data_IF_683955784730
#
_entry.id   IF_683955784730
#
_cell.length_a   1.000
_cell.length_b   1.000
_cell.length_c   1.000
_cell.angle_alpha   90.00
_cell.angle_beta   90.00
_cell.angle_gamma   90.00
#
_symmetry.space_group_name_H-M   'P 1'
#
loop_
_entity.id
_entity.type
_entity.pdbx_description
1 polymer ?
#
# COMPACT_ATOMS: atom_id res chain seq x y z
N UNK A 1 22.11 -0.37 5.13
CA UNK A 1 20.31 -1.11 4.38
C UNK A 1 19.66 -0.51 5.35
N UNK A 2 18.94 1.28 4.50
CA UNK A 2 18.62 2.01 5.28
C UNK A 2 18.07 2.38 3.59
N UNK A 3 16.59 2.05 3.33
CA UNK A 3 16.23 3.11 2.35
C UNK A 3 14.52 3.12 3.25
N UNK A 4 14.01 4.43 4.34
CA UNK A 4 12.56 4.28 4.20
C UNK A 4 12.59 5.22 2.72
N UNK A 5 11.66 4.48 1.75
CA UNK A 5 11.60 5.20 0.84
C UNK A 5 10.34 6.25 1.27
N UNK A 6 10.83 7.76 1.24
CA UNK A 6 9.46 8.30 1.54
C UNK A 6 8.92 8.10 0.09
N UNK A 7 7.33 7.41 0.32
CA UNK A 7 5.98 7.58 -0.46
C UNK A 7 6.04 8.83 -0.61
N UNK A 8 6.73 10.03 -1.24
CA UNK A 8 6.17 11.35 -1.36
C UNK A 8 5.06 10.78 -2.67
N UNK A 9 3.44 11.27 -2.55
CA UNK A 9 2.92 11.83 -3.06
C UNK A 9 1.42 10.88 -3.86
N UNK A 10 1.42 9.52 -3.77
CA UNK A 10 -0.05 9.00 -3.85
C UNK A 10 -0.51 8.67 -3.10
N UNK A 11 -1.68 9.08 -2.57
CA UNK A 11 -3.03 8.45 -1.86
C UNK A 11 -3.78 7.11 -2.18
N UNK A 12 -2.98 6.44 -3.26
CA UNK A 12 -3.35 5.51 -4.11
C UNK A 12 -3.63 3.88 -3.59
N UNK A 13 -3.09 3.82 -2.83
CA UNK A 13 -2.41 2.30 -2.16
C UNK A 13 -2.23 2.20 -0.25
N UNK A 14 -3.17 3.13 0.41
CA UNK A 14 -3.35 2.77 1.77
C UNK A 14 -3.50 1.73 2.22
N UNK A 15 -3.82 0.30 1.22
CA UNK A 15 -3.79 -0.57 2.31
C UNK A 15 -2.39 -1.47 1.67
N UNK A 16 -2.04 -1.47 0.01
CA UNK A 16 -0.64 -2.11 0.38
C UNK A 16 0.48 -1.37 1.41
N UNK A 17 0.14 0.26 1.43
CA UNK A 17 1.25 0.43 1.91
C UNK A 17 1.23 -0.04 3.41
N UNK A 18 -0.09 -0.07 4.10
CA UNK A 18 -0.19 -0.73 5.21
C UNK A 18 0.58 -1.95 5.76
N UNK A 19 0.41 -2.81 4.60
CA UNK A 19 1.06 -4.40 4.29
C UNK A 19 2.30 -3.94 4.41
N UNK A 20 2.85 -3.38 3.30
CA UNK A 20 4.24 -3.38 2.75
C UNK A 20 5.31 -3.10 3.92
N UNK A 21 4.60 -1.35 4.52
CA UNK A 21 5.44 -1.22 5.59
C UNK A 21 5.62 -1.74 6.60
N UNK A 22 5.08 -2.68 7.01
CA UNK A 22 4.69 -2.96 8.40
C UNK A 22 5.39 -4.10 9.19
N UNK A 23 5.78 -4.59 10.35
CA UNK A 23 6.95 -5.50 10.71
C UNK A 23 5.89 -6.85 11.43
N UNK A 24 4.60 -6.76 11.13
CA UNK A 24 3.61 -7.33 11.83
C UNK A 24 2.01 -6.94 11.16
N UNK A 25 1.07 -8.68 11.47
CA UNK A 25 -0.27 -8.01 11.29
C UNK A 25 -0.72 -6.85 12.06
N UNK A 26 -0.53 -6.84 13.46
CA UNK A 26 -1.04 -5.85 14.03
C UNK A 26 -0.65 -4.39 13.36
N UNK A 27 0.55 -3.97 13.28
CA UNK A 27 1.20 -2.91 12.66
C UNK A 27 0.35 -2.39 11.70
N UNK A 28 -0.06 -3.48 10.90
CA UNK A 28 -0.68 -3.55 9.99
C UNK A 28 -2.15 -3.23 9.64
N UNK A 29 -2.75 -3.33 10.39
CA UNK A 29 -3.92 -3.46 10.93
C UNK A 29 -3.75 -1.74 11.37
N UNK A 30 -3.28 -1.49 12.25
CA UNK A 30 -3.04 -0.04 13.06
C UNK A 30 -2.54 1.21 12.21
N UNK A 31 -2.07 0.87 10.75
CA UNK A 31 -1.37 1.41 9.67
C UNK A 31 -2.85 1.75 9.14
N UNK A 32 -3.70 0.53 8.35
CA UNK A 32 -4.85 0.87 7.55
C UNK A 32 -5.52 1.58 8.11
N UNK A 33 -6.24 1.41 9.71
CA UNK A 33 -7.12 2.29 10.65
C UNK A 33 -6.35 3.55 10.49
N UNK A 34 -5.33 3.65 10.76
CA UNK A 34 -4.83 5.49 10.58
C UNK A 34 -4.78 6.06 9.53
N UNK A 35 -4.80 5.48 7.98
CA UNK A 35 -5.73 5.91 6.88
C UNK A 35 -6.83 6.52 7.28
N UNK A 36 -8.07 6.12 8.43
CA UNK A 36 -9.40 6.80 8.06
C UNK A 36 -9.33 8.00 8.93
N UNK A 37 -7.95 8.19 9.95
CA UNK A 37 -7.82 9.59 10.56
C UNK A 37 -7.29 10.91 9.78
N UNK A 38 -6.58 9.89 8.86
CA UNK A 38 -5.76 11.11 8.07
C UNK A 38 -6.45 11.50 6.79
N UNK A 39 -7.48 10.71 6.40
CA UNK A 39 -8.83 10.84 5.62
C UNK A 39 -9.35 12.10 5.92
N UNK A 40 -10.10 12.29 7.32
CA UNK A 40 -10.58 13.25 7.98
C UNK A 40 -9.38 14.18 9.21
N UNK A 41 -8.63 14.11 8.62
CA UNK A 41 -7.10 15.77 9.00
C UNK A 41 -6.80 15.56 10.22
N UNK A 42 -7.04 14.12 11.12
CA UNK A 42 -6.67 13.99 12.08
C UNK A 42 -5.55 13.47 12.38
N UNK A 43 -4.30 14.04 12.41
CA UNK A 43 -3.09 13.66 12.15
C UNK A 43 -2.13 13.09 13.21
N UNK A 44 -2.89 13.28 14.96
CA UNK A 44 -2.21 12.59 16.24
C UNK A 44 -3.17 12.50 16.99
N UNK A 45 -2.97 10.75 17.98
CA UNK A 45 -4.17 10.02 18.10
C UNK A 45 -3.58 9.66 19.43
N UNK A 46 -2.28 10.15 20.20
CA UNK A 46 -1.60 9.33 20.89
C UNK A 46 -2.42 9.00 22.35
N UNK A 47 -3.82 9.65 22.51
CA UNK A 47 -4.52 9.13 23.84
C UNK A 47 -5.72 8.21 23.44
N UNK A 48 -5.86 7.91 21.54
CA UNK A 48 -6.63 7.09 21.71
C UNK A 48 -6.15 5.45 21.71
N UNK A 49 -6.56 4.49 23.03
CA UNK A 49 -6.59 2.97 23.38
C UNK A 49 -6.40 2.49 22.25
N UNK A 50 -7.00 2.65 21.12
CA UNK A 50 -7.37 1.53 20.10
C UNK A 50 -6.21 1.54 19.21
N UNK A 51 -5.63 2.51 19.06
CA UNK A 51 -4.14 2.45 18.77
C UNK A 51 -2.82 2.32 20.06
N UNK A 52 -2.07 1.19 19.75
CA UNK A 52 -1.31 0.47 20.59
C UNK A 52 0.25 0.59 20.09
N UNK A 53 0.51 0.80 18.37
CA UNK A 53 1.50 1.14 18.19
C UNK A 53 1.55 2.11 17.29
N UNK A 54 1.31 2.87 16.99
CA UNK A 54 0.56 3.59 16.09
C UNK A 54 0.13 4.65 16.68
N UNK A 55 0.81 6.40 16.99
CA UNK A 55 -0.03 7.47 17.12
C UNK A 55 0.43 8.52 16.63
N UNK A 56 0.69 8.65 15.48
CA UNK A 56 0.71 10.04 14.37
C UNK A 56 0.83 9.32 13.05
N UNK A 57 0.13 10.17 12.27
CA UNK A 57 0.35 9.94 11.21
C UNK A 57 1.53 9.96 10.47
N UNK A 58 1.78 8.57 9.28
CA UNK A 58 2.66 8.58 8.39
C UNK A 58 2.68 9.68 7.12
N UNK A 59 1.54 9.95 6.72
CA UNK A 59 1.31 10.78 5.58
C UNK A 59 1.47 11.99 5.70
N UNK A 60 2.46 12.34 6.92
CA UNK A 60 2.55 14.27 6.93
C UNK A 60 3.92 14.11 6.77
N UNK A 61 5.21 14.84 5.82
CA UNK A 61 5.88 15.62 5.86
C UNK A 61 5.78 16.81 6.60
N UNK A 62 7.07 17.30 7.71
CA UNK A 62 7.19 18.31 8.73
C UNK A 62 7.00 19.41 8.04
N UNK A 63 6.55 19.53 6.32
CA UNK A 63 6.60 20.96 6.09
C UNK A 63 5.35 21.61 5.32
N UNK A 64 4.37 20.32 5.27
CA UNK A 64 3.17 21.11 4.59
C UNK A 64 1.61 21.34 5.61
N UNK A 65 1.26 22.55 5.36
CA UNK A 65 -0.06 23.43 5.27
C UNK A 65 -1.23 21.81 5.95
N UNK A 66 -1.67 22.23 6.93
CA UNK A 66 -3.08 21.26 7.13
C UNK A 66 -4.23 21.07 5.71
N UNK A 67 -3.50 19.75 5.21
CA UNK A 67 -5.08 19.60 4.21
C UNK A 67 -6.16 19.66 4.83
N UNK A 68 -7.41 20.31 3.77
CA UNK A 68 -8.76 20.02 4.14
C UNK A 68 -8.80 18.51 4.60
N UNK A 69 -9.81 18.19 5.39
CA UNK A 69 -10.60 16.41 5.98
C UNK A 69 -11.18 16.62 3.99
N UNK A 70 -10.27 15.29 3.42
CA UNK A 70 -10.88 14.67 2.47
C UNK A 70 -12.49 14.08 2.22
N UNK A 71 -12.70 13.81 3.51
CA UNK A 71 -14.33 13.29 4.30
C UNK A 71 -14.52 13.80 5.50
N UNK A 72 -16.04 14.46 5.03
CA UNK A 72 -16.74 14.42 6.55
C UNK A 72 -17.02 13.27 7.57
N UNK A 73 -16.02 12.96 8.91
CA UNK A 73 -16.52 12.10 9.33
C UNK A 73 -18.20 11.90 9.44
N UNK A 74 -18.79 12.72 9.49
CA UNK A 74 -20.26 13.02 10.05
C UNK A 74 -21.31 12.39 8.82
N UNK A 75 -20.56 12.18 7.50
CA UNK A 75 -21.08 12.10 6.79
C UNK A 75 -21.01 10.10 5.99
N UNK A 76 -22.31 10.26 5.65
CA UNK A 76 -22.51 8.24 5.56
C UNK A 76 -21.41 7.76 4.62
N UNK A 77 -21.05 8.47 3.40
CA UNK A 77 -19.71 7.75 2.73
C UNK A 77 -18.46 7.95 3.57
N UNK A 78 -18.12 8.28 4.63
CA UNK A 78 -16.93 7.91 5.57
C UNK A 78 -17.68 6.43 6.27
N UNK A 79 -18.62 6.74 7.03
CA UNK A 79 -19.11 5.68 7.89
C UNK A 79 -19.03 4.31 6.98
N UNK A 80 -20.12 4.01 5.85
CA UNK A 80 -19.58 3.68 4.96
C UNK A 80 -18.35 2.68 4.76
N UNK A 81 -16.66 3.73 4.65
CA UNK A 81 -15.92 3.29 4.03
C UNK A 81 -14.72 2.76 5.66
N UNK A 82 -15.27 3.28 6.80
CA UNK A 82 -14.67 3.19 8.33
C UNK A 82 -15.71 1.64 8.40
N UNK A 83 -16.75 0.94 8.12
CA UNK A 83 -17.47 0.22 8.55
C UNK A 83 -16.77 -0.87 7.31
N UNK A 84 -16.50 -0.93 6.61
CA UNK A 84 -15.50 -1.27 5.80
C UNK A 84 -14.63 -2.02 5.81
N UNK A 85 -13.58 -0.60 6.28
CA UNK A 85 -11.84 -1.23 6.56
C UNK A 85 -11.94 -1.44 8.12
N UNK A 86 -13.10 -1.61 9.06
CA UNK A 86 -12.97 -1.87 10.70
C UNK A 86 -14.39 -3.32 10.60
N UNK A 87 -14.27 -3.92 9.46
CA UNK A 87 -14.96 -5.11 9.29
C UNK A 87 -13.92 -5.99 9.69
N UNK A 88 -14.85 -6.60 10.39
CA UNK A 88 -13.56 -7.80 11.00
C UNK A 88 -12.98 -9.51 10.12
N UNK A 89 -14.10 -9.36 8.81
CA UNK A 89 -13.47 -9.99 7.98
C UNK A 89 -12.21 -9.42 7.41
N UNK A 90 -12.06 -7.96 7.10
CA UNK A 90 -10.99 -7.49 6.63
C UNK A 90 -9.89 -7.21 7.29
N UNK A 91 -10.04 -7.32 8.73
CA UNK A 91 -9.12 -6.44 9.91
C UNK A 91 -8.38 -8.27 10.21
N UNK A 92 -9.50 -9.53 10.51
CA UNK A 92 -8.92 -10.57 10.41
C UNK A 92 -7.87 -11.12 9.22
N UNK A 93 -8.04 -10.91 7.48
CA UNK A 93 -7.40 -10.72 6.44
C UNK A 93 -5.99 -10.11 6.81
N UNK A 94 -6.02 -8.64 7.28
CA UNK A 94 -4.51 -8.25 7.08
C UNK A 94 -3.60 -8.54 8.34
N UNK A 95 -4.37 -8.79 9.01
CA UNK A 95 -3.46 -9.36 10.59
C UNK A 95 -2.79 -10.81 10.14
N UNK A 96 -2.98 -11.52 8.80
CA UNK A 96 -2.57 -12.84 8.63
C UNK A 96 -1.54 -12.54 7.19
N UNK A 97 -1.82 -11.33 6.82
CA UNK A 97 -0.75 -11.19 5.48
C UNK A 97 0.77 -10.86 6.25
N UNK A 98 1.13 -11.46 5.78
CA UNK A 98 2.87 -11.54 5.67
C UNK A 98 2.92 -10.45 4.92
N UNK A 99 3.98 -9.61 5.60
CA UNK A 99 4.66 -8.42 5.22
C UNK A 99 5.65 -8.88 4.28
N UNK A 100 6.16 -10.12 4.26
CA UNK A 100 7.19 -10.14 3.01
C UNK A 100 6.68 -11.52 1.90
N UNK A 101 5.36 -11.82 2.34
CA UNK A 101 4.51 -12.72 1.16
C UNK A 101 3.64 -11.87 0.21
N UNK A 102 4.36 -10.08 -0.10
CA UNK A 102 3.80 -9.36 -1.53
C UNK A 102 3.94 -9.98 -2.65
N UNK A 103 3.11 -11.15 -3.00
CA UNK A 103 2.96 -11.28 -4.32
C UNK A 103 2.85 -10.41 -5.73
N UNK A 104 2.46 -9.16 -4.70
CA UNK A 104 2.46 -7.97 -5.95
C UNK A 104 3.55 -7.69 -6.65
N UNK A 105 4.49 -7.84 -7.05
CA UNK A 105 6.12 -7.32 -7.28
C UNK A 105 6.02 -8.46 -8.31
N UNK A 106 6.12 -9.75 -7.89
CA UNK A 106 6.08 -11.10 -8.68
C UNK A 106 5.04 -10.76 -9.32
N UNK A 107 3.62 -10.58 -9.17
CA UNK A 107 2.47 -10.42 -10.09
C UNK A 107 2.08 -9.29 -10.97
N UNK A 108 3.00 -7.56 -10.57
CA UNK A 108 3.64 -7.37 -11.58
C UNK A 108 4.43 -7.17 -12.72
N UNK A 109 5.84 -8.07 -12.02
CA UNK A 109 6.52 -8.96 -13.01
C UNK A 109 6.02 -9.49 -14.53
N UNK A 110 5.17 -10.63 -13.88
CA UNK A 110 4.72 -11.86 -14.41
C UNK A 110 3.44 -11.15 -15.56
N UNK A 111 2.94 -9.79 -14.74
CA UNK A 111 2.28 -9.33 -16.44
C UNK A 111 2.90 -8.79 -17.25
N UNK A 112 3.90 -7.68 -17.00
CA UNK A 112 5.14 -7.30 -17.45
C UNK A 112 5.68 -8.50 -18.65
N UNK A 113 5.77 -9.84 -18.31
CA UNK A 113 6.16 -10.52 -18.77
C UNK A 113 5.41 -11.03 -19.69
N UNK A 114 3.97 -10.89 -19.75
CA UNK A 114 3.03 -11.69 -19.98
C UNK A 114 2.80 -10.76 -21.47
N UNK A 115 3.08 -9.65 -21.12
CA UNK A 115 2.97 -8.43 -22.29
C UNK A 115 4.41 -8.45 -23.55
N UNK A 116 5.53 -8.71 -22.91
CA UNK A 116 6.89 -8.70 -23.95
C UNK A 116 6.94 -9.96 -24.21
N UNK A 117 7.09 -11.01 -23.09
CA UNK A 117 7.25 -12.29 -23.46
C UNK A 117 6.09 -13.26 -23.29
N UNK A 118 5.02 -13.24 -24.31
CA UNK A 118 4.00 -14.01 -24.26
C UNK A 118 4.19 -15.74 -24.51
N UNK A 119 3.34 -16.61 -23.90
CA UNK A 119 3.94 -18.25 -23.84
C UNK A 119 3.10 -18.24 -25.05
N UNK A 120 2.03 -17.81 -25.98
CA UNK A 120 1.38 -18.12 -27.39
C UNK A 120 2.42 -17.74 -28.52
N UNK A 121 3.26 -17.24 -28.58
CA UNK A 121 4.26 -16.90 -29.89
C UNK A 121 5.44 -17.54 -29.38
N UNK A 122 5.92 -18.00 -29.98
CA UNK A 122 7.56 -18.94 -30.78
C UNK A 122 8.27 -17.92 -30.61
N UNK A 123 8.87 -17.57 -29.85
CA UNK A 123 10.56 -16.57 -30.10
C UNK A 123 11.51 -17.28 -30.03
N UNK A 124 12.81 -17.38 -31.26
CA UNK A 124 14.04 -17.26 -31.46
C UNK A 124 14.60 -17.33 -29.34
N UNK A 125 15.61 -18.20 -29.38
CA UNK A 125 16.35 -18.03 -28.15
C UNK A 125 17.04 -16.41 -27.76
N UNK A 126 17.44 -15.93 -28.86
CA UNK A 126 18.20 -14.58 -28.59
C UNK A 126 16.39 -13.46 -28.74
N UNK A 127 15.68 -13.74 -29.17
CA UNK A 127 14.27 -12.95 -29.18
C UNK A 127 13.70 -12.87 -27.42
N UNK A 128 13.85 -14.21 -27.19
CA UNK A 128 13.14 -14.11 -25.99
C UNK A 128 14.20 -13.81 -24.71
N UNK A 129 15.63 -14.01 -24.96
CA UNK A 129 16.48 -13.49 -24.48
C UNK A 129 16.52 -11.42 -24.24
N UNK A 130 16.02 -11.19 -25.31
CA UNK A 130 15.93 -9.35 -25.57
C UNK A 130 14.42 -9.05 -24.77
N UNK A 131 13.63 -9.73 -24.84
CA UNK A 131 12.34 -9.61 -24.53
C UNK A 131 12.31 -9.64 -23.05
N UNK A 132 12.79 -10.64 -22.30
CA UNK A 132 12.67 -10.69 -21.26
C UNK A 132 13.69 -9.68 -20.22
N UNK A 133 15.25 -9.28 -21.23
CA UNK A 133 15.62 -8.38 -20.40
C UNK A 133 14.88 -6.98 -20.46
N UNK A 134 13.68 -6.80 -22.10
CA UNK A 134 13.18 -5.46 -21.81
C UNK A 134 12.23 -5.69 -20.40
N UNK A 135 10.90 -6.58 -20.17
CA UNK A 135 10.67 -6.72 -19.53
C UNK A 135 11.58 -6.38 -17.85
N UNK A 136 12.51 -7.08 -17.66
CA UNK A 136 12.94 -6.29 -16.09
C UNK A 136 13.83 -5.19 -16.17
N UNK A 137 13.96 -4.44 -17.56
CA UNK A 137 14.04 -3.00 -17.67
C UNK A 137 13.02 -1.74 -17.43
N UNK A 138 11.99 -2.86 -17.39
CA UNK A 138 10.50 -1.97 -17.32
C UNK A 138 10.23 -2.14 -16.29
N UNK A 139 10.26 -3.16 -15.40
CA UNK A 139 9.94 -3.36 -13.72
C UNK A 139 10.88 -2.58 -13.42
N UNK A 140 11.82 -2.69 -13.28
CA UNK A 140 13.06 -2.21 -12.37
C UNK A 140 12.26 0.01 -12.82
N UNK A 141 12.20 -0.06 -13.82
CA UNK A 141 11.92 1.44 -14.26
C UNK A 141 10.96 2.20 -13.57
N UNK A 142 9.67 1.31 -13.04
CA UNK A 142 8.49 1.39 -12.44
C UNK A 142 8.70 1.45 -10.82
N UNK A 143 9.58 0.66 -10.35
CA UNK A 143 9.79 0.75 -9.07
C UNK A 143 10.46 2.15 -8.22
#
# INVERSE_FOLDING_TARGET
>A
MHRIEEMSGRSEHNLWWSIRSSKSGDEAREKLQSCLKHIVGVHSWEKDRNFKLIKKCAFHPATHVARVPLLDPKKGAFKALEALINSKSVMDQIGRISPDIGTSEVEGFNHLAGIHAPKDHYFSEKGHDLRSRVTILRHNSAQ
#
